data_IF_707798092720
#
_entry.id   IF_707798092720
#
_cell.length_a   1.000
_cell.length_b   1.000
_cell.length_c   1.000
_cell.angle_alpha   90.00
_cell.angle_beta   90.00
_cell.angle_gamma   90.00
#
_symmetry.space_group_name_H-M   'P 1'
#
loop_
_entity.id
_entity.type
_entity.pdbx_description
1 polymer ?
#
# COMPACT_ATOMS: atom_id res chain seq x y z
N UNK A 1 -103.11 8.10 -8.19
CA UNK A 1 -101.66 7.69 -8.80
C UNK A 1 -100.69 6.76 -7.50
N UNK A 2 -100.43 5.94 -7.82
CA UNK A 2 -99.94 4.68 -7.33
C UNK A 2 -99.40 4.64 -5.62
N UNK A 3 -99.98 3.51 -4.93
CA UNK A 3 -99.11 3.04 -3.49
C UNK A 3 -97.58 2.66 -3.42
N UNK A 4 -97.41 2.21 -2.47
CA UNK A 4 -96.56 0.49 -2.05
C UNK A 4 -95.14 0.56 -2.33
N UNK A 5 -93.74 0.47 -1.49
CA UNK A 5 -93.89 -0.51 -0.44
C UNK A 5 -92.45 0.06 0.50
N UNK A 6 -92.29 -0.86 1.54
CA UNK A 6 -91.31 -0.67 2.24
C UNK A 6 -90.05 -1.89 2.01
N UNK A 7 -88.62 -1.53 2.18
CA UNK A 7 -87.40 -2.34 1.81
C UNK A 7 -86.81 -2.18 2.76
N UNK A 8 -86.54 -2.79 3.79
CA UNK A 8 -85.25 -2.98 4.48
C UNK A 8 -83.90 -3.67 3.71
N UNK A 9 -82.62 -2.73 3.57
CA UNK A 9 -81.76 -3.21 2.71
C UNK A 9 -80.44 -3.35 3.90
N UNK A 10 -80.43 -4.79 4.06
CA UNK A 10 -78.63 -4.46 5.14
C UNK A 10 -77.82 -4.52 4.36
N UNK A 11 -77.26 -3.58 4.95
CA UNK A 11 -75.59 -2.95 4.66
C UNK A 11 -74.41 -4.60 4.97
N UNK A 12 -73.85 -5.04 4.17
CA UNK A 12 -72.93 -6.05 4.66
C UNK A 12 -71.79 -5.14 4.51
N UNK A 13 -71.48 -5.80 5.35
CA UNK A 13 -69.74 -5.27 5.64
C UNK A 13 -68.84 -6.26 4.66
N UNK A 14 -67.97 -5.69 4.31
CA UNK A 14 -67.22 -6.32 3.60
C UNK A 14 -65.98 -6.54 4.15
N UNK A 15 -65.39 -7.92 4.30
CA UNK A 15 -64.49 -8.30 5.34
C UNK A 15 -63.03 -7.54 5.32
N UNK A 16 -61.91 -7.16 6.20
CA UNK A 16 -61.08 -7.13 6.07
C UNK A 16 -60.15 -7.39 5.18
N UNK A 17 -59.32 -7.37 4.20
CA UNK A 17 -57.87 -7.94 3.91
C UNK A 17 -57.04 -8.59 4.88
N UNK A 18 -56.86 -10.02 4.47
CA UNK A 18 -56.17 -11.00 5.12
C UNK A 18 -54.63 -10.34 4.86
N UNK A 19 -54.17 -10.16 6.91
CA UNK A 19 -52.69 -10.03 6.93
C UNK A 19 -51.82 -10.89 6.23
N UNK A 20 -50.44 -9.94 5.39
CA UNK A 20 -49.57 -10.15 4.51
C UNK A 20 -49.20 -11.29 5.13
N UNK A 21 -48.62 -11.64 4.13
CA UNK A 21 -47.78 -13.81 5.32
C UNK A 21 -46.70 -12.98 5.35
N UNK A 22 -46.06 -13.62 6.37
CA UNK A 22 -44.45 -13.39 6.65
C UNK A 22 -43.47 -13.34 5.35
N UNK A 23 -42.50 -12.61 5.54
CA UNK A 23 -41.54 -12.79 4.42
C UNK A 23 -40.66 -13.90 4.90
N UNK A 24 -40.51 -15.01 3.86
CA UNK A 24 -39.60 -16.10 3.65
C UNK A 24 -38.62 -15.68 4.71
N UNK A 25 -37.35 -16.45 4.74
CA UNK A 25 -35.96 -16.27 5.51
C UNK A 25 -35.35 -16.21 4.30
N UNK A 26 -34.15 -15.16 4.54
CA UNK A 26 -33.03 -15.20 3.51
C UNK A 26 -32.00 -16.11 3.30
N UNK A 27 -32.01 -17.01 2.50
CA UNK A 27 -31.00 -17.91 2.43
C UNK A 27 -29.58 -17.38 2.86
N UNK A 28 -28.84 -18.77 3.57
CA UNK A 28 -27.18 -18.45 3.48
C UNK A 28 -26.63 -18.33 2.46
N UNK A 29 -25.50 -17.19 2.91
CA UNK A 29 -24.60 -17.02 1.83
C UNK A 29 -24.09 -18.51 1.37
N UNK A 30 -23.35 -18.16 0.40
CA UNK A 30 -22.86 -19.42 -0.05
C UNK A 30 -21.22 -19.69 0.36
N UNK A 31 -20.73 -20.94 0.34
CA UNK A 31 -19.50 -20.51 0.93
C UNK A 31 -18.19 -20.24 0.50
N UNK A 32 -17.33 -19.92 0.97
CA UNK A 32 -16.21 -18.99 0.24
C UNK A 32 -15.83 -19.81 -0.33
N UNK A 33 -14.91 -19.92 -1.95
CA UNK A 33 -14.37 -20.89 -2.44
C UNK A 33 -12.92 -20.93 -1.76
N UNK A 34 -12.00 -22.21 -2.15
CA UNK A 34 -10.40 -22.21 -1.71
C UNK A 34 -9.79 -21.26 -2.20
N UNK A 35 -8.89 -20.74 -1.48
CA UNK A 35 -7.72 -20.08 -1.67
C UNK A 35 -6.75 -20.84 -2.46
N UNK A 36 -6.07 -19.62 -3.31
CA UNK A 36 -5.13 -20.06 -4.44
C UNK A 36 -3.90 -20.47 -3.72
N UNK A 37 -3.25 -21.14 -4.66
CA UNK A 37 -2.02 -21.78 -4.43
C UNK A 37 -0.98 -20.51 -4.07
N UNK A 38 -0.03 -20.40 -3.14
CA UNK A 38 1.06 -19.71 -3.50
C UNK A 38 1.80 -19.00 -4.60
N UNK A 39 2.21 -18.38 -5.03
CA UNK A 39 3.09 -17.93 -6.41
C UNK A 39 4.54 -18.40 -6.10
N UNK A 40 5.25 -18.90 -7.44
CA UNK A 40 6.70 -19.76 -7.00
C UNK A 40 7.56 -18.41 -6.38
N UNK A 41 8.56 -19.38 -5.80
CA UNK A 41 9.66 -18.01 -5.19
C UNK A 41 10.45 -17.50 -6.11
N UNK A 42 10.57 -16.22 -6.42
CA UNK A 42 11.69 -15.80 -7.26
C UNK A 42 13.07 -16.58 -6.96
N UNK A 43 14.02 -16.12 -8.52
CA UNK A 43 15.64 -16.59 -8.27
C UNK A 43 16.07 -15.88 -7.13
N UNK A 44 17.00 -16.73 -6.48
CA UNK A 44 17.76 -15.59 -5.21
C UNK A 44 18.84 -14.86 -6.18
N UNK A 45 19.09 -13.30 -5.47
CA UNK A 45 19.55 -12.33 -5.90
C UNK A 45 21.00 -12.25 -5.41
N UNK A 46 21.87 -11.84 -5.97
CA UNK A 46 23.55 -11.89 -6.19
C UNK A 46 23.94 -10.75 -4.89
N UNK A 47 24.67 -11.10 -3.57
CA UNK A 47 24.76 -10.23 -2.60
C UNK A 47 25.17 -8.97 -3.34
N UNK A 48 24.80 -7.57 -2.84
CA UNK A 48 25.17 -6.68 -3.15
C UNK A 48 26.11 -5.86 -1.95
N UNK A 49 27.33 -5.52 -2.29
CA UNK A 49 28.18 -4.72 -0.55
C UNK A 49 27.89 -3.29 -0.68
N UNK A 50 27.04 -2.57 0.63
CA UNK A 50 26.63 -1.20 0.91
C UNK A 50 28.32 -0.32 0.81
N UNK A 51 28.66 0.53 -0.12
CA UNK A 51 29.87 1.03 0.20
C UNK A 51 29.94 2.24 0.95
N UNK A 52 29.00 2.48 2.65
CA UNK A 52 29.12 3.63 3.32
C UNK A 52 29.20 2.98 4.11
N UNK A 53 28.70 1.90 4.63
CA UNK A 53 28.45 1.60 6.34
C UNK A 53 30.33 1.38 6.81
N UNK A 54 30.62 2.51 7.37
CA UNK A 54 31.54 1.91 8.40
C UNK A 54 30.96 1.97 9.65
N UNK A 55 31.06 0.92 10.30
CA UNK A 55 31.53 0.16 11.81
C UNK A 55 31.57 -1.28 11.77
N UNK A 56 32.38 -1.62 12.42
CA UNK A 56 33.27 -2.73 13.19
C UNK A 56 31.79 -4.08 12.88
N UNK A 57 32.12 -5.37 11.94
CA UNK A 57 32.11 -6.48 12.80
C UNK A 57 33.20 -7.05 12.59
N UNK A 58 34.03 -7.56 13.29
CA UNK A 58 35.10 -8.84 13.34
C UNK A 58 34.84 -9.89 12.58
N UNK A 59 35.40 -10.45 12.32
CA UNK A 59 35.90 -11.71 11.45
C UNK A 59 35.41 -12.41 10.27
N UNK A 60 35.72 -12.22 9.00
CA UNK A 60 36.38 -13.86 8.25
C UNK A 60 37.10 -12.67 7.00
N UNK A 61 38.20 -12.74 7.29
CA UNK A 61 39.15 -12.44 6.23
C UNK A 61 39.17 -11.80 4.63
N UNK A 62 39.45 -11.20 4.00
CA UNK A 62 39.68 -10.74 2.88
C UNK A 62 40.99 -10.01 2.23
N UNK A 63 41.56 -10.46 1.41
CA UNK A 63 42.58 -9.65 1.25
C UNK A 63 42.48 -9.07 0.30
N UNK A 64 43.70 -8.09 1.17
CA UNK A 64 43.23 -6.54 0.27
C UNK A 64 44.45 -6.34 -0.54
N UNK A 65 43.18 -6.44 -1.67
CA UNK A 65 43.33 -6.01 -3.76
C UNK A 65 42.70 -4.87 -3.92
N UNK A 66 43.36 -3.29 -3.59
CA UNK A 66 43.09 -2.36 -4.65
C UNK A 66 43.47 -2.42 -5.92
N UNK A 67 42.53 -2.55 -6.58
CA UNK A 67 42.40 -2.41 -8.01
C UNK A 67 41.17 -2.33 -8.90
N UNK A 68 40.11 -1.32 -9.28
CA UNK A 68 39.67 -1.04 -10.19
C UNK A 68 37.38 -1.20 -9.18
N UNK A 69 37.55 -0.72 -8.56
CA UNK A 69 35.80 -0.16 -7.83
C UNK A 69 34.85 -0.07 -9.40
N UNK A 70 34.62 -1.16 -9.98
CA UNK A 70 33.04 -1.02 -11.44
C UNK A 70 32.62 -1.64 -11.19
N UNK A 71 31.12 -1.16 -10.51
CA UNK A 71 30.48 -2.29 -10.61
C UNK A 71 29.71 -2.70 -11.95
N UNK A 72 30.30 -3.90 -12.59
CA UNK A 72 29.73 -4.10 -13.77
C UNK A 72 28.20 -5.05 -13.59
N UNK A 73 27.48 -4.43 -13.97
CA UNK A 73 26.14 -5.03 -14.74
C UNK A 73 26.71 -6.36 -15.90
N UNK A 74 26.74 -7.60 -15.20
CA UNK A 74 26.94 -8.59 -15.66
C UNK A 74 25.63 -8.68 -16.80
N UNK A 75 26.02 -8.78 -17.85
CA UNK A 75 24.98 -8.77 -19.11
C UNK A 75 24.25 -9.89 -18.88
N UNK A 76 22.93 -9.56 -18.14
CA UNK A 76 22.17 -10.77 -17.49
C UNK A 76 21.53 -11.35 -19.01
N UNK A 77 21.70 -12.63 -19.60
CA UNK A 77 21.36 -13.59 -20.75
C UNK A 77 19.55 -13.40 -20.61
N UNK A 78 19.57 -12.93 -21.96
CA UNK A 78 18.10 -12.40 -22.22
C UNK A 78 17.04 -13.12 -21.13
N UNK A 79 16.39 -12.08 -20.03
CA UNK A 79 15.09 -12.65 -19.06
C UNK A 79 14.56 -11.89 -19.67
N UNK A 80 13.36 -13.36 -20.07
CA UNK A 80 12.05 -12.78 -20.33
C UNK A 80 11.54 -13.17 -19.21
N UNK A 81 10.86 -11.87 -19.54
CA UNK A 81 9.45 -11.15 -18.23
C UNK A 81 8.41 -11.19 -18.91
N UNK A 82 7.49 -11.96 -18.94
CA UNK A 82 6.29 -12.43 -19.35
C UNK A 82 5.71 -11.80 -18.07
N UNK A 83 4.72 -10.99 -18.67
CA UNK A 83 3.88 -10.01 -17.54
C UNK A 83 2.55 -10.70 -17.36
N UNK A 84 1.61 -11.56 -16.33
CA UNK A 84 0.44 -12.06 -16.65
C UNK A 84 -0.67 -11.32 -17.40
N UNK A 85 -1.37 -11.59 -17.59
CA UNK A 85 -3.08 -10.57 -17.61
C UNK A 85 -3.24 -10.06 -16.49
N UNK A 86 -4.04 -8.70 -16.69
CA UNK A 86 -4.52 -8.33 -15.46
C UNK A 86 -5.74 -9.20 -14.98
N UNK A 87 -6.02 -9.25 -14.25
CA UNK A 87 -7.42 -9.63 -13.27
C UNK A 87 -7.96 -8.30 -12.10
N UNK A 88 -8.57 -8.33 -12.14
CA UNK A 88 -10.09 -7.34 -11.64
C UNK A 88 -10.50 -7.81 -10.27
N UNK A 89 -9.67 -7.13 -9.29
CA UNK A 89 -10.06 -7.69 -7.75
C UNK A 89 -11.69 -6.56 -7.25
N UNK A 90 -12.00 -5.34 -7.98
CA UNK A 90 -12.99 -5.09 -7.47
C UNK A 90 -12.93 -3.67 -7.81
N UNK A 91 -14.39 -2.86 -7.52
CA UNK A 91 -14.20 -1.55 -7.17
C UNK A 91 -14.89 -0.82 -6.00
N UNK A 92 -14.22 -0.03 -5.49
CA UNK A 92 -14.52 0.73 -4.30
C UNK A 92 -15.17 2.15 -4.46
N UNK A 93 -16.37 2.30 -3.99
CA UNK A 93 -16.77 3.49 -4.05
C UNK A 93 -16.30 5.23 -3.39
N UNK A 94 -15.11 4.76 -3.40
CA UNK A 94 -14.11 5.83 -2.30
C UNK A 94 -13.09 6.38 -3.34
N UNK A 95 -12.90 7.77 -3.07
CA UNK A 95 -11.25 8.21 -4.01
C UNK A 95 -10.61 7.83 -2.99
N UNK A 96 -9.61 6.56 -3.21
CA UNK A 96 -7.98 6.17 -2.58
C UNK A 96 -7.29 6.74 -3.49
N UNK A 97 -6.12 7.45 -3.01
CA UNK A 97 -4.50 7.59 -3.33
C UNK A 97 -3.77 6.51 -3.60
N UNK A 98 -3.72 5.77 -3.23
CA UNK A 98 -3.08 4.33 -3.02
C UNK A 98 -4.20 3.14 -2.35
N UNK A 99 -3.44 1.74 -2.94
CA UNK A 99 -3.89 0.81 -1.75
C UNK A 99 -2.76 -0.19 -2.20
N UNK A 100 -2.21 -0.83 -0.97
CA UNK A 100 -1.29 -1.90 -0.60
C UNK A 100 -1.65 -2.93 -0.19
N UNK A 101 -0.40 -3.65 0.07
CA UNK A 101 -0.34 -4.87 1.33
C UNK A 101 0.85 -4.92 2.13
N UNK A 102 0.82 -5.71 2.75
CA UNK A 102 2.54 -5.59 3.90
C UNK A 102 3.18 -6.95 2.89
N UNK A 103 4.24 -6.30 2.59
CA UNK A 103 5.21 -7.31 1.32
C UNK A 103 5.85 -8.08 2.87
N UNK A 104 6.15 -7.73 3.76
CA UNK A 104 6.59 -8.78 4.62
C UNK A 104 6.11 -8.69 6.17
N UNK A 105 4.91 -9.46 6.52
CA UNK A 105 3.79 -9.02 7.91
C UNK A 105 4.47 -9.52 8.56
N UNK A 106 4.57 -9.10 10.29
CA UNK A 106 5.58 -9.52 11.33
C UNK A 106 4.37 -10.20 11.75
N UNK A 107 3.00 -10.55 11.34
CA UNK A 107 2.39 -11.67 12.16
C UNK A 107 1.74 -12.49 10.68
N UNK A 108 1.34 -13.89 11.30
CA UNK A 108 0.47 -14.29 10.42
C UNK A 108 -0.70 -13.97 10.21
N UNK A 109 -1.62 -13.29 11.19
CA UNK A 109 -2.76 -12.78 11.54
C UNK A 109 -3.03 -11.51 10.53
N UNK A 110 -2.20 -10.81 9.99
CA UNK A 110 -1.49 -9.92 8.70
C UNK A 110 -1.17 -10.13 7.82
N UNK A 111 -1.06 -11.07 7.14
CA UNK A 111 -1.61 -11.91 5.84
C UNK A 111 -3.13 -11.83 5.11
N UNK A 112 -2.67 -10.94 4.09
CA UNK A 112 -4.07 -10.72 3.42
C UNK A 112 -4.74 -9.82 3.54
N UNK A 113 -4.23 -8.68 4.59
CA UNK A 113 -4.45 -6.97 5.06
C UNK A 113 -3.71 -6.23 3.49
N UNK A 114 -5.28 -5.45 3.68
CA UNK A 114 -4.74 -4.34 2.78
C UNK A 114 -5.15 -3.12 3.40
N UNK A 115 -4.35 -2.10 2.97
CA UNK A 115 -4.34 -0.69 3.46
C UNK A 115 -4.52 0.26 2.31
N UNK A 116 -5.40 1.41 2.41
CA UNK A 116 -5.33 2.15 1.45
C UNK A 116 -5.55 4.12 1.90
N UNK A 117 -5.14 4.95 1.20
CA UNK A 117 -5.22 5.76 1.63
C UNK A 117 -5.98 6.95 1.10
N UNK A 118 -6.75 7.70 2.27
CA UNK A 118 -7.87 9.02 1.83
C UNK A 118 -7.42 9.66 0.77
N UNK A 119 -7.91 9.91 -0.17
CA UNK A 119 -7.57 11.45 -0.64
C UNK A 119 -7.15 12.51 -0.09
N UNK A 120 -7.62 13.06 0.92
CA UNK A 120 -7.33 13.60 1.86
C UNK A 120 -6.13 14.09 2.44
N UNK A 121 -5.51 12.24 1.98
CA UNK A 121 -3.96 12.16 2.56
C UNK A 121 -3.61 12.05 4.04
N UNK A 122 -4.70 12.36 5.01
CA UNK A 122 -4.79 12.28 6.54
C UNK A 122 -4.65 10.81 6.93
N UNK A 123 -5.57 10.01 6.34
CA UNK A 123 -5.59 8.85 6.83
C UNK A 123 -5.37 7.63 6.00
N UNK A 124 -5.04 6.73 6.72
CA UNK A 124 -4.80 5.16 6.57
C UNK A 124 -5.73 4.07 6.78
N UNK A 125 -6.56 3.36 6.05
CA UNK A 125 -7.62 2.58 6.17
C UNK A 125 -6.93 1.42 6.06
N UNK A 126 -7.36 0.37 7.33
CA UNK A 126 -6.71 -0.88 7.33
C UNK A 126 -8.03 -1.86 7.38
N UNK A 127 -7.66 -2.73 6.24
CA UNK A 127 -8.83 -3.37 5.69
C UNK A 127 -8.70 -5.01 5.99
N UNK A 128 -9.67 -6.24 6.62
CA UNK A 128 -9.12 -7.34 6.68
C UNK A 128 -8.79 -8.02 5.92
N UNK A 129 -9.13 -8.36 4.73
CA UNK A 129 -9.06 -8.49 3.06
C UNK A 129 -9.72 -7.88 2.28
N UNK A 130 -9.37 -8.18 1.09
CA UNK A 130 -9.82 -7.61 -0.37
C UNK A 130 -11.46 -7.65 -0.36
N UNK A 131 -12.14 -8.46 -0.10
CA UNK A 131 -13.33 -8.37 0.02
C UNK A 131 -14.02 -6.91 1.29
N UNK A 132 -13.14 -6.53 1.85
CA UNK A 132 -13.35 -5.12 3.20
C UNK A 132 -13.33 -4.24 2.48
N UNK A 133 -11.97 -4.16 1.61
CA UNK A 133 -11.58 -3.41 0.58
C UNK A 133 -12.43 -2.51 -0.46
N UNK A 134 -12.97 -3.61 -1.48
CA UNK A 134 -14.44 -3.20 -2.26
C UNK A 134 -15.79 -2.88 -1.21
N UNK A 135 -15.54 -3.39 -0.25
CA UNK A 135 -16.88 -3.13 0.11
C UNK A 135 -16.80 -1.22 1.30
N UNK A 136 -15.35 -1.16 1.37
CA UNK A 136 -15.13 0.48 1.64
C UNK A 136 -15.37 0.09 2.90
N UNK A 137 -15.12 -1.07 4.07
CA UNK A 137 -15.38 -1.45 5.09
C UNK A 137 -14.27 -1.81 6.01
N UNK A 138 -13.39 -0.48 6.80
CA UNK A 138 -12.08 -0.53 7.57
C UNK A 138 -12.96 -1.16 8.65
N UNK A 139 -11.35 -1.94 8.96
CA UNK A 139 -11.43 -2.60 10.36
C UNK A 139 -10.59 -1.87 11.16
N UNK A 140 -9.59 -0.95 10.89
CA UNK A 140 -9.18 0.10 11.70
C UNK A 140 -9.14 1.64 10.47
N UNK A 141 -8.94 2.64 11.19
CA UNK A 141 -8.40 3.89 10.76
C UNK A 141 -7.70 4.74 11.40
N UNK A 142 -6.61 4.72 10.72
CA UNK A 142 -5.23 5.30 11.19
C UNK A 142 -5.58 7.12 11.03
N UNK A 143 -5.04 7.81 12.33
CA UNK A 143 -5.03 9.09 11.48
C UNK A 143 -3.77 9.40 11.12
N UNK A 144 -3.46 10.21 10.53
CA UNK A 144 -1.90 10.52 10.28
C UNK A 144 -1.68 12.24 10.55
N UNK A 145 -1.11 12.39 11.60
CA UNK A 145 -0.98 13.49 12.08
C UNK A 145 0.30 14.04 10.80
N UNK A 146 1.24 13.20 10.46
CA UNK A 146 1.88 14.00 9.31
C UNK A 146 0.99 13.75 7.71
N UNK A 147 0.90 14.57 7.31
CA UNK A 147 -0.07 14.29 5.45
C UNK A 147 0.88 13.62 4.60
N UNK A 148 -0.20 13.00 3.77
CA UNK A 148 1.05 12.00 2.94
C UNK A 148 1.18 12.50 1.79
N UNK A 149 2.27 13.05 0.78
CA UNK A 149 2.26 13.18 -0.72
C UNK A 149 2.44 12.18 -1.54
N UNK A 150 1.60 12.50 -2.60
CA UNK A 150 1.95 12.09 -3.41
C UNK A 150 0.80 10.31 -3.18
N UNK A 151 1.21 9.21 -4.24
CA UNK A 151 0.48 8.19 -4.18
C UNK A 151 1.34 7.13 -4.59
N UNK A 152 2.70 7.05 -3.99
CA UNK A 152 3.61 6.09 -3.99
C UNK A 152 4.41 5.90 -2.45
N UNK A 153 3.41 5.34 -2.00
CA UNK A 153 4.09 4.33 -0.73
C UNK A 153 4.08 3.00 -0.53
N UNK A 154 4.40 2.82 0.45
CA UNK A 154 4.51 1.18 0.71
C UNK A 154 4.00 0.95 2.45
N UNK A 155 3.82 -0.21 2.39
CA UNK A 155 3.62 -0.97 3.98
C UNK A 155 5.05 -2.18 4.04
N UNK A 156 5.63 -2.60 4.52
CA UNK A 156 6.83 -3.22 4.98
C UNK A 156 7.14 -3.49 6.33
N UNK A 157 6.86 -4.53 6.80
CA UNK A 157 7.07 -5.12 8.10
C UNK A 157 6.59 -4.00 9.25
N UNK A 158 4.99 -4.12 9.26
CA UNK A 158 4.56 -3.66 10.03
C UNK A 158 4.23 -2.14 9.88
N UNK A 159 5.57 -1.37 9.04
CA UNK A 159 5.68 0.36 8.73
C UNK A 159 4.96 0.54 7.38
N UNK A 160 4.49 1.81 7.33
CA UNK A 160 4.13 2.65 6.09
C UNK A 160 5.23 3.26 5.82
N UNK A 161 5.88 3.65 4.96
CA UNK A 161 6.70 4.40 4.34
C UNK A 161 6.11 5.54 3.07
N UNK A 162 6.24 6.29 3.42
CA UNK A 162 5.60 7.69 2.62
C UNK A 162 6.39 9.04 3.07
N UNK A 163 6.33 9.86 2.11
CA UNK A 163 7.03 11.18 1.68
C UNK A 163 6.24 12.18 2.45
N UNK A 164 6.65 13.17 3.41
CA UNK A 164 5.78 14.20 4.24
C UNK A 164 5.28 15.13 3.29
N UNK A 165 4.20 15.23 3.23
CA UNK A 165 3.74 17.34 2.26
C UNK A 165 4.65 18.10 2.65
N UNK A 166 5.20 18.60 1.71
CA UNK A 166 5.95 19.92 1.68
C UNK A 166 7.11 20.46 1.85
N UNK A 167 7.76 19.04 2.69
CA UNK A 167 8.94 18.93 3.22
C UNK A 167 9.85 17.55 3.12
N UNK A 168 10.94 17.75 2.26
CA UNK A 168 11.72 16.51 1.55
C UNK A 168 12.26 15.26 3.07
N UNK A 169 10.98 15.04 3.55
CA UNK A 169 11.39 13.72 4.74
C UNK A 169 10.67 12.93 3.94
N UNK A 170 11.15 11.47 4.85
CA UNK A 170 10.82 10.35 3.96
C UNK A 170 10.16 9.95 6.13
N UNK A 171 8.75 9.44 6.27
CA UNK A 171 7.84 9.19 7.19
C UNK A 171 8.47 7.68 7.14
N UNK A 172 8.69 6.68 8.35
CA UNK A 172 7.82 6.01 8.66
C UNK A 172 7.38 5.61 9.68
N UNK A 173 5.81 5.04 9.69
CA UNK A 173 4.70 5.21 10.21
C UNK A 173 4.52 3.74 11.08
N UNK A 174 4.40 3.51 12.41
CA UNK A 174 4.34 1.79 13.03
C UNK A 174 2.77 1.93 13.13
N UNK A 175 2.75 0.77 12.60
CA UNK A 175 0.85 0.58 12.36
C UNK A 175 0.11 0.14 13.30
N UNK A 176 1.41 -0.43 14.50
CA UNK A 176 0.88 -1.10 15.65
C UNK A 176 0.77 -0.17 16.96
N UNK A 177 2.05 0.57 16.89
CA UNK A 177 2.01 1.66 18.05
C UNK A 177 1.09 2.82 17.71
N UNK A 178 1.46 3.71 16.53
CA UNK A 178 0.80 4.83 15.66
C UNK A 178 1.84 5.79 16.04
N UNK A 179 3.09 5.33 16.30
CA UNK A 179 4.19 6.03 16.31
C UNK A 179 5.06 6.51 14.63
N UNK A 180 5.24 7.48 14.87
CA UNK A 180 6.27 8.27 13.73
C UNK A 180 7.79 8.59 13.75
N UNK A 181 8.61 7.80 12.67
CA UNK A 181 9.85 8.42 12.76
C UNK A 181 10.15 9.34 11.27
N UNK A 182 10.91 10.25 11.36
CA UNK A 182 11.68 10.66 10.06
C UNK A 182 12.92 10.52 9.64
N UNK A 183 12.97 10.38 7.77
CA UNK A 183 14.49 10.63 7.73
C UNK A 183 14.71 11.91 6.59
N UNK A 184 15.20 12.95 7.07
CA UNK A 184 15.43 13.82 6.07
C UNK A 184 16.04 13.17 4.80
N UNK A 185 15.65 13.81 3.34
CA UNK A 185 16.01 13.29 2.67
C UNK A 185 17.40 13.98 1.79
N UNK A 186 18.58 13.16 1.21
CA UNK A 186 19.75 14.29 1.24
C UNK A 186 19.88 15.12 0.40
N UNK A 187 20.43 16.25 0.37
CA UNK A 187 21.21 16.90 -0.33
C UNK A 187 19.48 18.06 -0.90
N UNK A 188 18.28 18.13 0.29
CA UNK A 188 17.35 18.73 0.21
C UNK A 188 17.12 19.39 1.61
N UNK A 189 18.43 19.97 2.07
CA UNK A 189 17.77 21.04 2.93
C UNK A 189 17.59 22.30 3.05
N UNK A 190 17.35 22.50 1.60
CA UNK A 190 16.83 23.84 1.63
C UNK A 190 15.34 23.80 1.08
N UNK A 191 14.54 22.58 0.87
CA UNK A 191 13.30 22.18 0.63
C UNK A 191 12.70 22.73 -0.30
N UNK A 192 13.40 22.27 -1.44
CA UNK A 192 13.22 22.29 -3.09
C UNK A 192 13.40 20.71 -3.67
N UNK A 193 12.37 20.13 -4.17
CA UNK A 193 12.22 18.51 -4.55
C UNK A 193 11.30 18.97 -5.74
N UNK A 194 11.94 18.90 -7.10
CA UNK A 194 10.98 18.45 -8.45
C UNK A 194 10.05 17.37 -8.33
N UNK A 195 9.10 16.78 -9.13
CA UNK A 195 8.51 16.30 -9.20
C UNK A 195 9.32 14.96 -9.86
N UNK A 196 8.88 13.76 -9.77
CA UNK A 196 9.91 12.60 -10.42
C UNK A 196 8.59 12.06 -11.54
N UNK A 197 7.93 12.71 -11.32
CA UNK A 197 7.23 12.07 -13.07
C UNK A 197 6.55 13.05 -13.16
N UNK A 198 5.93 12.95 -14.89
CA UNK A 198 5.47 14.10 -15.19
C UNK A 198 3.76 14.63 -14.75
N UNK A 199 2.96 13.96 -14.40
CA UNK A 199 1.51 13.52 -13.59
C UNK A 199 2.32 14.82 -12.80
N UNK A 200 3.35 15.01 -11.92
CA UNK A 200 3.74 16.01 -10.80
C UNK A 200 3.00 15.57 -9.40
N UNK A 201 2.32 14.31 -9.07
CA UNK A 201 2.31 13.94 -7.82
C UNK A 201 3.01 12.98 -7.01
N UNK A 202 4.10 12.85 -7.73
CA UNK A 202 4.98 12.22 -6.42
C UNK A 202 6.67 13.02 -6.79
N UNK A 203 7.01 13.01 -5.85
CA UNK A 203 8.06 13.48 -5.72
C UNK A 203 9.48 12.67 -4.79
N UNK A 204 8.84 11.63 -4.60
CA UNK A 204 9.54 9.61 -4.39
C UNK A 204 8.45 8.91 -4.62
N UNK A 205 9.51 8.05 -5.23
CA UNK A 205 9.02 6.90 -5.34
C UNK A 205 9.23 5.59 -4.62
N UNK A 206 8.69 4.96 -3.62
CA UNK A 206 8.86 3.79 -2.59
C UNK A 206 8.61 2.52 -3.56
N UNK A 207 9.23 1.58 -3.36
CA UNK A 207 10.07 0.46 -3.74
C UNK A 207 10.75 -0.51 -2.99
N UNK A 208 10.04 -1.52 -2.81
CA UNK A 208 10.45 -3.07 -2.16
C UNK A 208 10.78 -4.23 -2.58
N UNK A 209 11.94 -4.70 -2.32
CA UNK A 209 12.61 -5.75 -3.54
C UNK A 209 13.18 -6.97 -2.20
N UNK A 210 13.53 -7.97 -2.81
CA UNK A 210 14.72 -8.77 -1.54
C UNK A 210 15.68 -8.12 -1.17
N UNK A 211 16.23 -7.48 -1.04
CA UNK A 211 17.34 -6.17 -0.93
C UNK A 211 17.33 -5.12 -0.18
N UNK A 212 15.94 -4.89 -0.31
CA UNK A 212 15.15 -4.00 0.75
C UNK A 212 14.15 -2.94 0.50
N UNK A 213 14.19 -1.94 1.28
CA UNK A 213 13.20 -0.47 0.98
C UNK A 213 14.47 0.50 -0.14
N UNK A 214 13.87 0.94 -1.17
CA UNK A 214 14.36 1.86 -2.07
C UNK A 214 13.82 3.19 -1.86
N UNK A 215 14.08 4.02 -1.83
CA UNK A 215 13.13 5.71 -2.61
C UNK A 215 14.10 6.05 -3.86
N UNK A 216 13.35 6.57 -4.50
CA UNK A 216 13.95 6.80 -5.70
C UNK A 216 13.29 8.40 -5.60
N UNK A 217 14.06 9.47 -6.50
CA UNK A 217 13.85 10.54 -5.93
C UNK A 217 14.51 10.95 -7.14
N UNK A 218 14.62 12.44 -7.65
CA UNK A 218 15.07 13.56 -8.85
C UNK A 218 16.21 14.01 -7.94
N UNK A 219 17.48 14.30 -8.20
CA UNK A 219 18.54 15.30 -7.80
C UNK A 219 17.99 16.15 -7.57
N UNK A 220 18.83 17.64 -6.57
CA UNK A 220 18.24 18.54 -6.81
C UNK A 220 18.82 20.12 -7.54
N UNK A 221 19.91 20.00 -8.26
CA UNK A 221 20.87 20.41 -9.22
C UNK A 221 20.89 20.05 -10.26
N UNK A 222 20.10 18.69 -10.50
CA UNK A 222 20.17 17.92 -12.00
C UNK A 222 18.60 17.46 -12.33
N UNK A 223 18.60 17.19 -13.27
CA UNK A 223 17.07 16.12 -13.79
C UNK A 223 17.35 14.64 -13.80
N UNK A 224 18.62 14.20 -13.03
CA UNK A 224 18.86 12.84 -13.12
C UNK A 224 18.20 12.38 -11.61
N UNK A 225 18.20 11.01 -11.78
CA UNK A 225 17.34 10.37 -10.60
C UNK A 225 18.54 9.76 -9.70
N UNK A 226 18.16 9.90 -8.13
CA UNK A 226 18.71 9.29 -7.12
C UNK A 226 17.71 7.86 -7.32
N UNK A 227 18.54 6.90 -6.69
CA UNK A 227 18.02 5.56 -6.09
C UNK A 227 19.06 5.33 -4.68
N UNK A 228 17.72 5.49 -3.22
CA UNK A 228 18.75 5.70 -2.56
C UNK A 228 17.99 4.40 -1.53
N UNK A 229 18.87 3.76 -0.64
CA UNK A 229 18.19 2.23 0.19
C UNK A 229 17.86 3.10 1.73
N UNK A 230 17.03 2.88 1.95
CA UNK A 230 15.83 3.39 3.16
C UNK A 230 16.78 1.87 4.33
N UNK A 231 17.18 2.57 5.88
CA UNK A 231 17.46 1.71 6.10
C UNK A 231 16.08 1.55 7.32
N UNK A 232 15.47 0.68 7.65
CA UNK A 232 14.29 0.61 8.35
C UNK A 232 14.55 0.01 10.01
N UNK A 233 15.80 -0.04 10.22
CA UNK A 233 16.07 -0.03 11.46
C UNK A 233 16.30 1.07 12.99
N UNK A 234 16.07 0.64 14.37
CA UNK A 234 15.86 1.33 15.20
C UNK A 234 16.08 3.33 15.31
N UNK A 235 16.77 3.97 14.65
CA UNK A 235 17.39 5.37 14.35
C UNK A 235 16.52 5.71 13.34
N UNK A 236 16.22 5.12 11.94
CA UNK A 236 15.53 5.62 10.66
C UNK A 236 16.24 6.52 10.67
N UNK A 237 17.69 6.43 10.33
CA UNK A 237 18.76 7.97 9.93
C UNK A 237 19.35 7.62 8.95
N UNK A 238 19.64 6.51 8.73
CA UNK A 238 21.01 5.36 7.81
C UNK A 238 19.91 5.01 6.58
N UNK A 239 21.40 5.68 5.54
CA UNK A 239 20.47 4.89 3.97
C UNK A 239 21.63 5.12 3.33
N UNK A 240 22.08 4.37 1.81
CA UNK A 240 22.89 3.94 1.04
C UNK A 240 22.21 4.89 0.33
N UNK A 241 23.25 5.58 -0.92
CA UNK A 241 23.10 6.06 -2.04
C UNK A 241 23.38 4.93 -3.19
N UNK A 242 22.88 4.69 -4.45
CA UNK A 242 23.28 3.89 -5.19
C UNK A 242 23.87 4.91 -6.23
N UNK A 243 25.87 5.01 -6.19
CA UNK A 243 26.15 5.25 -7.44
C UNK A 243 25.92 4.88 -8.68
N UNK A 244 25.65 5.53 -9.89
CA UNK A 244 26.01 4.71 -10.95
C UNK A 244 26.90 5.62 -11.51
N UNK A 245 28.44 4.54 -12.19
CA UNK A 245 29.26 5.19 -12.97
C UNK A 245 29.30 5.00 -14.35
N UNK A 246 29.03 5.60 -15.18
CA UNK A 246 29.35 6.18 -16.63
C UNK A 246 30.29 5.33 -17.45
#
# INVERSE_FOLDING_TARGET
MCLSMEGRGYIAFVGQPGERGARGSTGLPGERGPKGDPGPVGPPGSPSKCNSCKEELDDIGIENSLTEDTIRFARADCVSLTIGKKEYFGSADESYTAFMIDSNPPKESDFGRFWATTHDNTQLLEFQDATMLTLNNPSRIHNLEIPVDGNSLVVHDGFLFYKMSGIPKIIRYDLRNDVTASLLIPGFENCKMKPLYLSGNNYVDFSIDQNGLWAIFSRADSDSTIVMKVLKYSNFEKYCIVSFSD
#
